data_IF_246208525096
#
_entry.id   IF_246208525096
#
_cell.length_a   1.000
_cell.length_b   1.000
_cell.length_c   1.000
_cell.angle_alpha   90.00
_cell.angle_beta   90.00
_cell.angle_gamma   90.00
#
_symmetry.space_group_name_H-M   'P 1'
#
loop_
_entity.id
_entity.type
_entity.pdbx_description
1 polymer ?
#
# COMPACT_ATOMS: atom_id res chain seq x y z
N UNK A 1 -17.26 -18.93 3.24
CA UNK A 1 -17.60 -18.08 2.27
C UNK A 1 -17.67 -18.95 0.62
N UNK A 2 -18.52 -18.58 0.30
CA UNK A 2 -18.99 -18.99 -1.47
C UNK A 2 -17.43 -18.74 -2.61
N UNK A 3 -17.28 -19.55 -3.06
CA UNK A 3 -15.88 -19.54 -3.91
C UNK A 3 -15.65 -18.85 -4.67
N UNK A 4 -16.62 -17.65 -5.73
CA UNK A 4 -17.05 -17.14 -6.26
C UNK A 4 -16.81 -14.62 -5.12
N UNK A 5 -17.46 -15.43 -3.77
CA UNK A 5 -16.71 -14.45 -3.37
C UNK A 5 -15.39 -13.89 -3.20
N UNK A 6 -14.57 -15.48 -2.68
CA UNK A 6 -13.16 -15.16 -2.19
C UNK A 6 -12.67 -14.74 -3.85
N UNK A 7 -12.81 -15.49 -4.47
CA UNK A 7 -12.43 -15.34 -5.95
C UNK A 7 -12.31 -13.73 -6.23
N UNK A 8 -14.05 -12.22 -5.84
CA UNK A 8 -14.01 -11.34 -6.45
C UNK A 8 -13.44 -10.91 -5.59
N UNK A 9 -12.94 -11.01 -4.32
CA UNK A 9 -12.12 -10.17 -2.99
C UNK A 9 -10.82 -10.26 -3.60
N UNK A 10 -9.67 -11.06 -3.91
CA UNK A 10 -8.48 -11.31 -4.11
C UNK A 10 -8.06 -10.44 -5.69
N UNK A 11 -9.55 -10.49 -6.54
CA UNK A 11 -8.97 -10.29 -7.62
C UNK A 11 -9.36 -8.75 -7.33
N UNK A 12 -10.12 -8.36 -6.63
CA UNK A 12 -10.43 -6.46 -6.52
C UNK A 12 -9.03 -5.54 -5.50
N UNK A 13 -8.76 -6.84 -4.50
CA UNK A 13 -7.23 -6.45 -3.68
C UNK A 13 -6.21 -6.63 -4.96
N UNK A 14 -5.89 -7.51 -5.57
CA UNK A 14 -5.27 -6.97 -6.47
C UNK A 14 -4.83 -6.00 -7.62
N UNK A 15 -6.40 -5.84 -8.20
CA UNK A 15 -6.60 -4.30 -8.64
C UNK A 15 -5.92 -3.35 -7.90
N UNK A 16 -6.36 -3.08 -6.41
CA UNK A 16 -5.85 -2.24 -5.78
C UNK A 16 -4.43 -2.21 -5.34
N UNK A 17 -3.70 -3.06 -5.39
CA UNK A 17 -2.59 -3.00 -5.15
C UNK A 17 -1.73 -3.19 -6.76
N UNK A 18 -2.12 -3.25 -7.91
CA UNK A 18 -1.11 -2.94 -9.37
C UNK A 18 -1.63 -1.22 -8.89
N UNK A 19 -2.68 -0.46 -8.96
CA UNK A 19 -2.96 1.12 -8.74
C UNK A 19 -2.02 1.06 -7.81
N UNK A 20 -1.75 1.11 -5.91
CA UNK A 20 -1.33 1.36 -5.84
C UNK A 20 0.33 1.26 -5.57
N UNK A 21 1.01 0.76 -6.49
CA UNK A 21 2.31 0.02 -6.88
C UNK A 21 2.59 0.57 -7.85
N UNK A 22 1.79 0.89 -8.42
CA UNK A 22 2.12 2.00 -9.81
C UNK A 22 2.59 3.27 -9.65
N UNK A 23 2.18 3.73 -8.86
CA UNK A 23 2.10 5.50 -8.34
C UNK A 23 3.05 5.46 -7.30
N UNK A 24 3.70 4.05 -6.79
CA UNK A 24 4.66 4.57 -5.93
C UNK A 24 5.88 4.06 -6.25
N UNK A 25 6.06 3.46 -7.52
CA UNK A 25 6.62 3.14 -8.28
C UNK A 25 7.15 4.48 -9.10
N UNK A 26 6.26 5.34 -9.62
CA UNK A 26 6.36 6.36 -10.52
C UNK A 26 6.74 7.20 -9.48
N UNK A 27 6.56 7.34 -8.52
CA UNK A 27 6.65 8.50 -7.71
C UNK A 27 7.96 8.18 -6.65
N UNK A 28 8.74 7.28 -6.33
CA UNK A 28 9.34 6.74 -6.43
C UNK A 28 10.88 7.13 -7.32
N UNK A 29 10.68 6.53 -8.51
CA UNK A 29 11.34 7.08 -9.91
C UNK A 29 11.65 8.75 -9.95
N UNK A 30 10.35 9.43 -9.60
CA UNK A 30 10.63 10.84 -9.71
C UNK A 30 11.24 11.36 -8.55
N UNK A 31 11.23 11.29 -7.39
CA UNK A 31 11.99 11.43 -6.37
C UNK A 31 13.37 11.60 -6.72
N UNK A 32 13.61 10.27 -6.96
CA UNK A 32 15.39 9.99 -7.42
C UNK A 32 15.25 11.00 -8.37
N UNK A 33 14.79 11.17 -9.58
CA UNK A 33 15.09 11.63 -10.61
C UNK A 33 15.53 13.32 -10.62
N UNK A 34 14.89 14.06 -9.47
CA UNK A 34 14.61 15.50 -9.08
C UNK A 34 15.62 16.17 -8.36
N UNK A 35 15.49 17.41 -8.05
CA UNK A 35 16.42 17.89 -7.27
C UNK A 35 15.80 18.09 -5.68
N UNK A 36 16.60 18.27 -4.91
CA UNK A 36 15.72 17.93 -3.37
C UNK A 36 14.43 18.57 -3.25
N UNK A 37 14.26 19.55 -3.23
CA UNK A 37 13.33 20.82 -3.81
C UNK A 37 11.82 19.88 -4.30
N UNK A 38 11.94 19.86 -5.34
CA UNK A 38 11.21 19.42 -6.53
C UNK A 38 11.00 17.67 -6.14
N UNK A 39 12.05 16.74 -5.42
CA UNK A 39 11.70 15.47 -4.63
C UNK A 39 10.52 15.54 -3.44
N UNK A 40 10.65 17.12 -2.64
CA UNK A 40 10.06 16.95 -1.51
C UNK A 40 8.60 17.23 -1.57
N UNK A 41 8.81 18.35 -2.79
CA UNK A 41 7.04 18.95 -3.54
C UNK A 41 6.56 17.55 -4.10
N UNK A 42 6.87 16.46 -4.65
CA UNK A 42 6.79 15.28 -5.15
C UNK A 42 6.19 14.09 -4.08
N UNK A 43 6.17 14.23 -2.51
CA UNK A 43 5.79 13.71 -1.71
C UNK A 43 4.77 14.49 -0.58
N UNK A 44 4.55 15.71 -0.29
CA UNK A 44 4.41 16.38 0.33
C UNK A 44 3.90 17.62 -0.38
N UNK A 45 2.77 17.18 -1.16
CA UNK A 45 1.99 17.65 -2.58
C UNK A 45 1.13 19.05 -1.92
N UNK A 46 0.53 19.27 -0.35
CA UNK A 46 -0.24 20.34 0.16
C UNK A 46 0.86 21.05 0.62
N UNK A 47 2.24 20.62 0.55
CA UNK A 47 2.86 22.12 0.94
C UNK A 47 3.36 23.33 -0.34
N UNK A 48 3.14 24.82 0.31
CA UNK A 48 3.36 25.48 -1.24
C UNK A 48 4.56 25.47 -1.15
N UNK A 49 4.64 25.71 -2.70
CA UNK A 49 5.91 25.68 -3.49
C UNK A 49 7.07 26.83 -2.76
N UNK A 50 6.32 27.69 -2.66
CA UNK A 50 7.42 29.20 -2.03
C UNK A 50 7.69 29.06 -0.70
N UNK A 51 7.37 27.61 0.12
CA UNK A 51 8.22 27.09 1.43
C UNK A 51 9.39 26.23 1.14
N UNK A 52 8.86 25.72 0.14
CA UNK A 52 10.14 24.88 -0.41
C UNK A 52 11.66 24.83 -1.06
N UNK A 53 11.31 26.56 -1.70
CA UNK A 53 12.34 27.33 -2.43
C UNK A 53 13.61 27.87 -1.58
N UNK A 54 14.15 26.79 -0.92
CA UNK A 54 15.94 26.73 0.25
C UNK A 54 16.43 26.44 -0.57
N UNK A 55 17.99 26.49 -0.51
CA UNK A 55 18.58 25.82 -0.79
C UNK A 55 19.30 24.76 0.55
N UNK A 56 19.04 23.66 0.45
CA UNK A 56 19.08 22.54 1.27
C UNK A 56 20.36 21.75 1.40
N UNK A 57 21.05 21.47 2.27
CA UNK A 57 22.18 20.96 2.40
C UNK A 57 21.96 19.58 1.92
N UNK A 58 23.06 19.23 1.38
CA UNK A 58 23.29 17.47 0.20
C UNK A 58 22.36 16.25 1.03
N UNK A 59 22.92 16.54 2.54
CA UNK A 59 22.44 15.37 3.58
C UNK A 59 20.64 15.49 3.02
N UNK A 60 20.01 16.76 2.76
CA UNK A 60 18.37 16.58 2.61
C UNK A 60 17.87 15.55 1.30
N UNK A 61 19.22 16.04 0.58
CA UNK A 61 18.60 15.45 -0.62
C UNK A 61 18.62 13.98 -0.72
N UNK A 62 19.80 13.93 -0.31
CA UNK A 62 20.30 11.98 0.11
C UNK A 62 19.13 11.34 1.03
N UNK A 63 18.95 11.98 1.96
CA UNK A 63 17.25 11.61 2.61
C UNK A 63 16.56 11.04 1.81
N UNK A 64 15.69 11.95 0.85
CA UNK A 64 14.83 12.16 -0.41
C UNK A 64 14.94 10.70 -1.13
N UNK A 65 16.50 10.58 -0.98
CA UNK A 65 16.73 9.90 -2.69
C UNK A 65 16.07 8.63 -1.72
N UNK A 66 16.54 8.48 -0.60
CA UNK A 66 16.48 6.97 -0.01
C UNK A 66 15.14 6.54 0.49
N UNK A 67 14.23 7.83 0.59
CA UNK A 67 12.83 7.89 0.60
C UNK A 67 12.27 7.43 -0.87
N UNK A 68 12.73 7.73 -1.73
CA UNK A 68 12.29 7.56 -3.26
C UNK A 68 13.18 6.07 -3.66
N UNK A 69 14.19 5.49 -3.43
CA UNK A 69 13.90 4.60 -3.19
C UNK A 69 12.90 3.41 -2.75
N UNK A 70 12.89 3.72 -1.76
CA UNK A 70 11.82 2.83 -0.50
C UNK A 70 10.53 3.23 -1.13
N UNK A 71 10.10 4.00 -1.86
CA UNK A 71 8.78 3.95 -2.51
C UNK A 71 8.82 3.36 -3.74
N UNK A 72 9.77 3.37 -4.96
CA UNK A 72 9.95 2.59 -5.64
C UNK A 72 10.46 1.03 -5.55
N UNK A 73 11.14 0.80 -4.80
CA UNK A 73 11.10 -0.84 -4.15
C UNK A 73 10.22 -1.38 -3.99
N UNK A 74 9.47 -0.97 -2.91
CA UNK A 74 8.11 -1.01 -2.21
C UNK A 74 7.15 -0.94 -3.40
N UNK A 75 6.63 -0.22 -4.16
CA UNK A 75 6.03 -0.34 -5.62
C UNK A 75 5.69 -1.61 -6.38
N UNK A 76 7.75 -1.81 -6.69
CA UNK A 76 7.78 -3.03 -7.32
C UNK A 76 7.34 -3.92 -6.60
N UNK A 77 8.05 -4.71 -5.29
CA UNK A 77 7.27 -5.89 -4.62
C UNK A 77 6.00 -5.89 -4.56
N UNK A 78 4.73 -4.73 -4.53
CA UNK A 78 3.43 -4.65 -4.27
C UNK A 78 2.95 -5.20 -5.93
N UNK A 79 3.85 -5.21 -6.92
CA UNK A 79 3.19 -5.15 -8.12
C UNK A 79 3.47 -6.16 -8.77
N UNK A 80 4.22 -7.14 -8.17
CA UNK A 80 4.69 -8.66 -7.95
C UNK A 80 3.64 -9.47 -7.09
N UNK A 81 3.68 -8.89 -6.03
CA UNK A 81 2.55 -9.30 -4.86
C UNK A 81 1.62 -9.63 -5.25
N UNK A 82 0.55 -8.50 -6.34
CA UNK A 82 -0.68 -8.30 -6.85
C UNK A 82 -1.04 -10.07 -7.63
N UNK A 83 0.17 -9.99 -8.21
CA UNK A 83 0.54 -11.23 -9.60
C UNK A 83 -0.35 -12.12 -8.57
N UNK A 84 0.75 -12.76 -7.69
CA UNK A 84 0.43 -13.73 -6.63
C UNK A 84 -0.61 -13.72 -5.66
N UNK A 85 -1.19 -12.75 -5.07
CA UNK A 85 -2.69 -12.31 -5.34
C UNK A 85 -3.35 -12.65 -5.62
N UNK A 86 -3.60 -12.60 -7.05
CA UNK A 86 -4.94 -12.91 -8.16
C UNK A 86 -4.55 -14.06 -7.84
N UNK A 87 -3.81 -14.84 -7.44
CA UNK A 87 -3.67 -16.84 -7.61
C UNK A 87 -3.87 -17.18 -6.61
N UNK A 88 -4.24 -16.26 -5.50
CA UNK A 88 -4.64 -16.86 -4.25
C UNK A 88 -3.38 -17.04 -3.13
N UNK A 89 -2.42 -17.12 -3.47
CA UNK A 89 -0.78 -17.08 -2.69
C UNK A 89 -0.88 -16.30 -1.13
N UNK A 90 -1.47 -17.21 -0.26
CA UNK A 90 -1.16 -16.53 1.13
C UNK A 90 -0.09 -15.90 1.57
N UNK A 91 1.16 -16.57 0.87
CA UNK A 91 2.60 -15.45 1.63
C UNK A 91 2.50 -14.66 0.78
N UNK A 92 2.32 -14.45 -0.38
CA UNK A 92 1.88 -13.19 -1.20
C UNK A 92 1.05 -12.02 -0.30
N UNK A 93 0.26 -12.30 0.08
CA UNK A 93 -1.14 -11.37 0.91
C UNK A 93 -0.14 -10.89 1.93
N UNK A 94 0.39 -11.78 3.13
CA UNK A 94 1.03 -11.69 4.22
C UNK A 94 2.35 -10.10 3.41
N UNK A 95 3.21 -10.65 2.97
CA UNK A 95 4.32 -10.23 2.54
C UNK A 95 4.15 -8.69 1.62
N UNK A 96 2.70 -8.66 1.07
CA UNK A 96 2.52 -7.86 -0.04
C UNK A 96 1.79 -6.94 1.68
N UNK A 97 0.93 -6.97 2.17
CA UNK A 97 0.65 -6.57 3.12
C UNK A 97 1.76 -5.63 4.11
N UNK A 98 2.56 -6.70 4.39
CA UNK A 98 3.99 -6.07 5.40
C UNK A 98 4.54 -4.78 4.55
N UNK A 99 4.97 -5.00 3.38
CA UNK A 99 5.75 -4.02 2.68
C UNK A 99 4.76 -2.57 2.48
N UNK A 100 3.86 -3.01 1.50
CA UNK A 100 2.90 -1.96 1.27
C UNK A 100 2.11 -1.22 2.89
N UNK A 101 1.70 -1.96 3.54
CA UNK A 101 0.97 -1.35 4.70
C UNK A 101 2.04 -0.72 5.97
N UNK A 102 2.80 -1.31 5.55
CA UNK A 102 3.91 -0.67 6.72
C UNK A 102 4.75 1.05 6.10
N UNK A 103 4.62 0.50 4.91
CA UNK A 103 5.18 2.32 3.99
C UNK A 103 3.90 3.10 4.20
N UNK A 104 2.56 2.79 3.93
CA UNK A 104 1.46 3.57 4.37
C UNK A 104 1.05 4.00 5.88
N UNK A 105 1.69 3.13 6.76
CA UNK A 105 1.27 3.37 7.88
C UNK A 105 2.32 4.51 8.00
N UNK A 106 3.61 4.52 8.18
CA UNK A 106 3.98 5.79 7.93
C UNK A 106 4.17 7.21 7.20
N UNK A 107 3.38 7.07 6.31
CA UNK A 107 3.01 8.01 5.26
C UNK A 107 2.16 8.51 5.96
N UNK A 108 0.43 7.92 6.10
CA UNK A 108 -0.69 8.18 7.40
C UNK A 108 -0.06 8.95 8.69
N UNK A 109 0.33 8.57 9.23
CA UNK A 109 0.63 9.51 10.72
C UNK A 109 1.38 10.71 10.40
N UNK A 110 2.83 10.52 9.56
CA UNK A 110 3.27 11.97 9.64
C UNK A 110 3.12 13.12 8.07
N UNK A 111 2.44 12.46 7.64
CA UNK A 111 2.46 13.22 5.79
C UNK A 111 0.57 13.78 5.54
N UNK A 112 -0.18 12.42 6.22
CA UNK A 112 -1.72 12.47 6.22
C UNK A 112 -2.00 13.26 7.40
N UNK A 113 -1.82 12.76 8.52
CA UNK A 113 -2.01 13.82 9.77
C UNK A 113 -1.52 15.06 9.74
N UNK A 114 -0.35 15.22 9.54
CA UNK A 114 0.64 16.34 9.51
C UNK A 114 -0.05 17.37 8.31
N UNK A 115 -1.02 17.12 7.91
CA UNK A 115 -2.17 18.03 6.84
C UNK A 115 -0.80 17.91 5.04
N UNK A 116 0.08 17.95 5.32
CA UNK A 116 1.50 17.84 4.26
C UNK A 116 1.15 17.44 2.89
N UNK A 117 -0.61 16.50 2.70
CA UNK A 117 -0.82 15.76 1.18
C UNK A 117 -1.97 15.87 1.20
N UNK A 118 -2.57 16.36 -0.14
CA UNK A 118 -3.65 16.28 -0.63
C UNK A 118 -3.96 14.53 -0.94
N UNK A 119 -5.64 15.17 -0.59
CA UNK A 119 -6.32 13.90 -0.60
C UNK A 119 -6.02 13.11 -2.11
N UNK A 120 -5.95 13.41 -3.27
CA UNK A 120 -5.50 13.07 -3.95
C UNK A 120 -4.36 13.24 -4.62
N UNK A 121 -3.59 12.53 -4.99
CA UNK A 121 -3.50 11.10 -5.06
C UNK A 121 -3.01 10.40 -3.54
N UNK A 122 -2.54 11.64 -2.64
CA UNK A 122 -1.92 10.43 -1.33
C UNK A 122 -2.98 9.92 -0.01
N UNK A 123 -4.15 10.91 0.20
CA UNK A 123 -5.18 9.60 1.19
C UNK A 123 -5.77 8.47 0.27
N UNK A 124 -6.37 8.83 -0.38
CA UNK A 124 -6.56 7.82 -1.63
C UNK A 124 -5.57 6.70 -1.78
N UNK A 125 -4.55 6.88 -1.33
CA UNK A 125 -3.67 5.11 -1.63
C UNK A 125 -3.43 4.77 -0.59
N UNK A 126 -3.26 5.37 0.75
CA UNK A 126 -3.57 4.50 2.16
C UNK A 126 -5.02 3.89 1.88
N UNK A 127 -5.67 4.50 1.34
CA UNK A 127 -7.52 3.81 1.72
C UNK A 127 -7.55 2.86 0.87
N UNK A 128 -6.39 2.93 -0.78
CA UNK A 128 -6.40 1.42 -1.45
C UNK A 128 -5.80 0.73 -0.90
N UNK A 129 -4.43 0.66 0.01
CA UNK A 129 -3.71 -0.01 0.70
C UNK A 129 -4.77 -0.66 1.61
N UNK A 130 -5.10 -0.16 2.29
CA UNK A 130 -6.09 -0.76 3.65
C UNK A 130 -7.13 -1.68 3.33
N UNK A 131 -7.42 -1.15 2.23
CA UNK A 131 -8.72 -2.08 1.44
C UNK A 131 -8.28 -3.48 1.12
N UNK A 132 -7.18 -3.30 0.16
CA UNK A 132 -6.56 -4.38 -0.37
C UNK A 132 -6.43 -5.47 1.04
N UNK A 133 -5.62 -4.80 1.73
CA UNK A 133 -5.15 -5.45 2.73
C UNK A 133 -6.33 -6.27 3.46
N UNK A 134 -7.60 -5.54 3.76
CA UNK A 134 -8.95 -6.47 4.22
C UNK A 134 -9.40 -7.32 3.63
N UNK A 135 -9.65 -7.04 2.25
CA UNK A 135 -10.32 -8.27 1.26
C UNK A 135 -9.68 -9.36 1.30
N UNK A 136 -8.03 -8.89 0.99
CA UNK A 136 -7.38 -10.15 0.71
C UNK A 136 -7.10 -11.40 2.04
N UNK A 137 -7.25 -11.02 3.12
CA UNK A 137 -6.53 -10.89 4.50
C UNK A 137 -8.21 -12.02 5.16
N UNK A 138 -9.43 -11.62 4.43
CA UNK A 138 -10.80 -11.74 4.67
C UNK A 138 -11.13 -12.68 3.97
N UNK A 139 -10.50 -12.93 3.05
CA UNK A 139 -10.48 -13.86 1.93
C UNK A 139 -9.99 -15.36 2.51
N UNK A 140 -9.36 -15.27 3.48
CA UNK A 140 -8.95 -16.73 3.93
C UNK A 140 -8.81 -16.54 5.66
N UNK A 141 -9.75 -16.26 5.90
CA UNK A 141 -10.05 -16.38 7.35
C UNK A 141 -10.61 -17.24 7.59
N UNK A 142 -10.62 -18.25 8.17
CA UNK A 142 -11.59 -19.86 8.74
C UNK A 142 -13.03 -18.94 9.01
N UNK A 143 -14.27 -19.50 8.05
CA UNK A 143 -15.52 -19.53 8.83
C UNK A 143 -15.65 -20.63 9.63
N UNK A 144 -14.78 -20.64 11.12
CA UNK A 144 -14.62 -21.69 11.78
C UNK A 144 -16.20 -22.07 12.89
N UNK A 145 -17.16 -21.47 12.10
CA UNK A 145 -18.46 -21.71 12.96
C UNK A 145 -19.97 -22.63 12.41
N UNK A 146 -19.56 -23.74 11.88
CA UNK A 146 -20.18 -24.44 11.13
C UNK A 146 -20.61 -26.39 11.22
N UNK A 147 -19.10 -26.50 11.10
CA UNK A 147 -18.94 -28.07 11.74
C UNK A 147 -18.97 -29.04 12.88
N UNK A 148 -19.31 -28.35 13.46
CA UNK A 148 -19.03 -28.77 15.06
C UNK A 148 -20.55 -29.16 15.95
N UNK A 149 -21.67 -28.91 14.59
CA UNK A 149 -22.56 -28.37 15.42
C UNK A 149 -23.93 -29.96 14.83
N UNK A 150 -23.00 -30.44 13.75
CA UNK A 150 -23.41 -31.81 12.63
C UNK A 150 -23.23 -33.03 13.83
N UNK A 151 -21.64 -32.83 14.34
CA UNK A 151 -21.29 -34.06 14.79
C UNK A 151 -21.48 -34.62 16.21
N UNK A 152 -22.61 -33.80 16.74
CA UNK A 152 -22.67 -34.02 17.92
C UNK A 152 -24.17 -34.31 18.08
N UNK A 153 -25.19 -34.37 16.70
CA UNK A 153 -26.41 -34.78 16.65
C UNK A 153 -26.36 -36.30 15.92
N UNK A 154 -25.66 -36.95 15.67
CA UNK A 154 -25.21 -38.31 14.77
C UNK A 154 -24.39 -38.81 16.16
N UNK A 155 -24.38 -38.79 17.33
CA UNK A 155 -24.37 -39.64 18.23
C UNK A 155 -25.09 -39.29 19.71
N UNK A 156 -26.31 -38.82 19.52
CA UNK A 156 -27.26 -39.07 20.03
C UNK A 156 -28.55 -40.20 20.01
#
# INVERSE_FOLDING_TARGET
MKQPAVTLMLRTASILWVIWGLVHTIAGALVLAKPATAGFQAIADAVPPELLENTYHAAVGAILNQHGWNLLWGGVVTLLGAIWIWRGNKTAIWVTAMVGGLLDVGYFLFLDLGGHVHFMPGTLMTIFSGTAIVLSSSAFWPSNNRDDSTALSDRA
#
